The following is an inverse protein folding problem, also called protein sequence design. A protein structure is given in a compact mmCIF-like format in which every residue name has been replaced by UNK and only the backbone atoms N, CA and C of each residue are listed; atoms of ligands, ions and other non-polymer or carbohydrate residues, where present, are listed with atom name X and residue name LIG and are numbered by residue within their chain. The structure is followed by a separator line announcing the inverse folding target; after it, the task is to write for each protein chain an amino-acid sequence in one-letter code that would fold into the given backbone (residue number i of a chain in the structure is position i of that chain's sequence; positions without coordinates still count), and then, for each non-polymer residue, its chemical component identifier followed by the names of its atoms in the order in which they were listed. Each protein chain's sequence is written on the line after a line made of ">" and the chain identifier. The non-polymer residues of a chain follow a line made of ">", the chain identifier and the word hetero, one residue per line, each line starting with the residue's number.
data_IF_899205629341
#
_entry.id   IF_899205629341
#
_cell.length_a   1.000
_cell.length_b   1.000
_cell.length_c   1.000
_cell.angle_alpha   90.00
_cell.angle_beta   90.00
_cell.angle_gamma   90.00
#
_symmetry.space_group_name_H-M   'P 1'
#
loop_
_entity.id
_entity.type
_entity.pdbx_description
1 polymer ?
#
# COMPACT_ATOMS: atom_id res chain seq x y z
N UNK A 1 -10.02 -37.03 -19.46
CA UNK A 1 -9.15 -35.97 -19.01
C UNK A 1 -7.68 -36.85 -19.02
N UNK A 2 -6.71 -35.94 -19.78
CA UNK A 2 -5.49 -36.45 -19.85
C UNK A 2 -4.85 -36.33 -18.73
N UNK A 3 -3.78 -37.26 -18.17
CA UNK A 3 -2.78 -36.62 -17.26
C UNK A 3 -2.07 -35.71 -17.49
N UNK A 4 -1.43 -35.31 -18.69
CA UNK A 4 -0.63 -34.11 -19.31
C UNK A 4 -1.32 -33.00 -18.67
N UNK A 5 -2.65 -32.70 -18.29
CA UNK A 5 -3.32 -31.76 -18.19
C UNK A 5 -2.86 -31.35 -16.84
N UNK A 6 -2.76 -32.13 -15.53
CA UNK A 6 -2.35 -31.91 -14.07
C UNK A 6 -0.94 -31.80 -13.95
N UNK A 7 -0.29 -32.92 -14.81
CA UNK A 7 1.81 -31.90 -14.62
C UNK A 7 1.24 -30.58 -14.80
N UNK A 8 0.98 -30.40 -16.26
CA UNK A 8 1.09 -28.74 -16.70
C UNK A 8 0.84 -27.98 -15.68
N UNK A 9 -0.42 -28.09 -15.33
CA UNK A 9 -0.65 -27.49 -13.68
C UNK A 9 -0.01 -27.47 -12.43
N UNK A 10 0.78 -28.59 -12.08
CA UNK A 10 1.49 -28.43 -11.19
C UNK A 10 2.88 -28.25 -10.84
N UNK A 11 3.37 -28.29 -12.62
CA UNK A 11 4.68 -27.11 -12.97
C UNK A 11 4.07 -25.70 -12.72
N UNK A 12 3.39 -25.51 -13.34
CA UNK A 12 3.10 -23.94 -13.58
C UNK A 12 2.75 -23.15 -11.92
N UNK A 13 2.39 -24.34 -11.22
CA UNK A 13 1.83 -23.67 -9.52
C UNK A 13 3.51 -23.85 -9.04
N UNK A 14 3.86 -24.66 -8.96
CA UNK A 14 5.26 -24.61 -8.50
C UNK A 14 6.35 -23.78 -8.70
N UNK A 15 6.68 -22.75 -10.21
CA UNK A 15 6.95 -22.12 -11.01
C UNK A 15 6.66 -20.80 -10.13
N UNK A 16 5.32 -20.52 -10.06
CA UNK A 16 4.39 -19.30 -9.44
C UNK A 16 4.98 -19.08 -7.91
N UNK A 17 4.62 -20.45 -7.40
CA UNK A 17 5.22 -20.03 -5.77
C UNK A 17 6.36 -20.47 -5.05
N UNK A 18 7.74 -20.59 -6.57
CA UNK A 18 8.91 -20.36 -6.69
C UNK A 18 8.94 -18.70 -6.91
N UNK A 19 8.57 -18.67 -7.48
CA UNK A 19 8.83 -16.70 -7.91
C UNK A 19 8.49 -15.90 -7.03
N UNK A 20 7.06 -16.35 -6.33
CA UNK A 20 6.61 -15.38 -4.91
C UNK A 20 7.36 -15.69 -4.11
N UNK A 21 7.82 -16.59 -3.60
CA UNK A 21 8.71 -17.25 -2.35
C UNK A 21 9.93 -16.22 -2.52
N UNK A 22 10.81 -16.23 -4.29
CA UNK A 22 11.72 -15.36 -4.46
C UNK A 22 11.51 -13.66 -3.76
N UNK A 23 10.37 -13.58 -4.54
CA UNK A 23 10.16 -11.97 -4.81
C UNK A 23 10.02 -11.15 -3.41
N UNK A 24 9.23 -12.36 -2.27
CA UNK A 24 8.99 -11.98 -1.13
C UNK A 24 10.34 -12.02 -0.46
N UNK A 25 11.15 -13.13 -0.56
CA UNK A 25 12.68 -13.12 0.43
C UNK A 25 13.73 -12.34 -0.55
N UNK A 26 13.71 -11.65 -1.28
CA UNK A 26 14.24 -10.31 -2.10
C UNK A 26 13.80 -9.16 -1.11
N UNK A 27 12.54 -9.29 -0.96
CA UNK A 27 12.19 -8.40 0.30
C UNK A 27 12.66 -8.54 1.52
N UNK A 28 13.98 -7.86 1.26
CA UNK A 28 14.65 -7.87 3.15
C UNK A 28 13.61 -7.08 3.89
N UNK A 29 13.34 -7.12 5.67
CA UNK A 29 12.30 -6.85 6.28
C UNK A 29 12.86 -4.90 6.53
N UNK A 30 13.67 -4.59 6.09
CA UNK A 30 14.45 -3.24 5.41
C UNK A 30 13.71 -2.95 4.53
N UNK A 31 13.40 -3.16 3.57
CA UNK A 31 12.36 -2.92 2.70
C UNK A 31 10.94 -2.75 2.61
N UNK A 32 10.17 -4.10 3.69
CA UNK A 32 9.13 -3.71 4.03
C UNK A 32 8.84 -2.86 4.78
N UNK A 33 9.79 -2.53 5.92
CA UNK A 33 10.06 -1.30 6.92
C UNK A 33 9.87 0.29 5.88
N UNK A 34 10.72 0.59 5.54
CA UNK A 34 10.72 1.53 4.34
C UNK A 34 9.58 1.62 3.41
N UNK A 35 8.52 0.99 2.89
CA UNK A 35 7.45 0.48 2.35
C UNK A 35 5.77 1.53 3.53
N UNK A 36 6.39 0.43 4.76
CA UNK A 36 5.44 1.07 5.87
C UNK A 36 5.70 2.89 6.30
N UNK A 37 7.02 2.98 5.95
CA UNK A 37 7.55 4.41 6.86
C UNK A 37 6.78 5.41 5.86
N UNK A 38 6.93 4.82 4.33
CA UNK A 38 6.63 5.91 3.33
C UNK A 38 4.88 5.76 3.24
N UNK A 39 4.40 4.73 3.47
CA UNK A 39 2.71 5.14 3.74
C UNK A 39 2.58 5.84 4.82
N UNK A 40 2.65 5.60 6.03
CA UNK A 40 2.78 6.19 7.06
C UNK A 40 3.10 7.94 6.72
N UNK A 41 4.44 8.45 6.46
CA UNK A 41 4.32 9.57 5.66
C UNK A 41 3.43 10.13 4.95
N UNK A 42 3.27 9.51 3.75
CA UNK A 42 1.78 9.38 2.44
C UNK A 42 0.76 9.96 3.38
N UNK A 43 0.31 9.12 4.57
CA UNK A 43 -0.70 9.39 4.87
C UNK A 43 -1.11 10.72 6.27
N UNK A 44 0.41 10.82 6.41
CA UNK A 44 0.85 12.53 7.86
C UNK A 44 0.36 13.11 6.68
N UNK A 45 1.11 13.83 4.97
CA UNK A 45 1.16 14.71 4.46
C UNK A 45 -0.28 14.60 4.13
N UNK A 46 -0.92 13.62 3.63
CA UNK A 46 -2.47 13.96 3.20
C UNK A 46 -3.44 14.60 4.50
N UNK A 47 -3.18 13.92 5.62
CA UNK A 47 -3.80 14.22 6.97
C UNK A 47 -3.84 16.22 7.14
N UNK A 48 -2.55 15.86 7.17
CA UNK A 48 -1.41 17.65 7.12
C UNK A 48 -2.42 18.78 6.13
N UNK A 49 -2.00 18.14 5.02
CA UNK A 49 -2.79 19.04 4.14
C UNK A 49 -4.52 19.20 3.79
N UNK A 50 -5.20 18.54 4.59
CA UNK A 50 -5.98 18.38 4.80
C UNK A 50 -6.74 19.28 5.57
N UNK A 51 -6.22 19.41 7.01
CA UNK A 51 -6.34 20.14 8.05
C UNK A 51 -5.83 21.61 7.90
N UNK A 52 -4.54 21.83 7.02
CA UNK A 52 -4.57 23.19 6.97
C UNK A 52 -5.18 23.44 5.46
N UNK A 53 -5.63 22.90 4.80
CA UNK A 53 -6.78 23.59 3.30
C UNK A 53 -8.42 24.00 4.72
N UNK A 54 -8.74 23.23 5.74
CA UNK A 54 -9.64 23.40 6.31
C UNK A 54 -9.39 25.10 6.73
N UNK A 55 -8.26 24.71 7.62
CA UNK A 55 -7.83 26.12 8.59
C UNK A 55 -7.82 27.31 7.58
N UNK A 56 -7.55 27.30 6.30
CA UNK A 56 -7.56 28.51 5.85
C UNK A 56 -8.94 28.80 4.55
N UNK A 57 -9.66 27.27 4.44
CA UNK A 57 -11.29 28.04 4.52
C UNK A 57 -12.08 28.64 5.40
N UNK A 58 -11.58 28.14 6.52
CA UNK A 58 -12.31 28.65 7.76
C UNK A 58 -11.78 30.53 7.80
N UNK A 59 -10.43 30.28 7.74
CA UNK A 59 -9.63 31.94 8.02
C UNK A 59 -11.00 32.64 6.75
N UNK A 60 -11.08 32.15 5.30
CA UNK A 60 -11.86 32.90 4.84
C UNK A 60 -13.20 33.24 5.07
N UNK A 61 -13.78 32.12 5.60
CA UNK A 61 -15.57 32.40 6.11
C UNK A 61 -15.93 31.29 5.75
N UNK A 62 -15.17 30.17 4.21
CA UNK A 62 -15.92 29.29 3.81
C UNK A 62 -16.22 28.17 4.68
N UNK A 63 -15.64 28.03 5.51
CA UNK A 63 -15.57 26.60 6.25
C UNK A 63 -15.91 27.20 7.90
N UNK A 64 -16.66 26.14 8.32
CA UNK A 64 -17.06 26.66 9.51
C UNK A 64 -15.83 25.83 10.68
N UNK A 65 -15.18 26.64 11.48
CA UNK A 65 -14.78 26.15 12.82
C UNK A 65 -14.91 25.33 13.35
N UNK A 66 -14.29 23.98 13.28
CA UNK A 66 -14.90 22.92 14.16
C UNK A 66 -15.27 22.02 12.88
N UNK A 67 -14.87 21.87 11.85
CA UNK A 67 -15.10 20.82 10.69
C UNK A 67 -14.56 19.40 11.33
N UNK A 68 -13.27 19.69 12.15
CA UNK A 68 -12.35 18.92 11.92
C UNK A 68 -12.19 18.33 13.57
N UNK A 69 -12.37 18.84 14.81
CA UNK A 69 -12.32 19.41 15.85
C UNK A 69 -13.56 18.99 16.60
#
# INVERSE_FOLDING_TARGET
>A
MSPRYYLFTAILVAFLTLTISWWKQKQTGREIFWVMVKVVAALAVIVGGVLGVAQVLAFFGVAQSGFFL
#
